data_IF_295820290072
#
_entry.id   IF_295820290072
#
_cell.length_a   1.000
_cell.length_b   1.000
_cell.length_c   1.000
_cell.angle_alpha   90.00
_cell.angle_beta   90.00
_cell.angle_gamma   90.00
#
_symmetry.space_group_name_H-M   'P 1'
#
loop_
_entity.id
_entity.type
_entity.pdbx_description
1 polymer ?
#
# COMPACT_ATOMS: atom_id res chain seq x y z
N UNK A 1 -19.16 3.16 11.96
CA UNK A 1 -19.51 1.50 11.72
C UNK A 1 -18.72 0.89 11.31
N UNK A 2 -18.16 -0.20 11.90
CA UNK A 2 -17.06 -1.35 11.40
C UNK A 2 -18.01 -2.73 11.04
N UNK A 3 -17.70 -2.69 9.82
CA UNK A 3 -18.27 -3.55 9.15
C UNK A 3 -18.03 -3.71 7.39
N UNK A 4 -18.11 -4.88 6.55
CA UNK A 4 -18.21 -5.01 5.08
C UNK A 4 -18.67 -3.39 4.36
N UNK A 5 -17.55 -2.84 3.86
CA UNK A 5 -17.95 -1.42 3.25
C UNK A 5 -18.00 -0.49 4.16
N UNK A 6 -17.30 -0.33 5.40
CA UNK A 6 -16.90 0.88 6.37
C UNK A 6 -15.54 1.26 5.96
N UNK A 7 -15.14 2.27 5.25
CA UNK A 7 -13.75 2.91 5.07
C UNK A 7 -13.04 2.38 3.75
N UNK A 8 -11.63 2.55 3.62
CA UNK A 8 -11.28 1.86 2.35
C UNK A 8 -10.79 0.16 2.53
N UNK A 9 -10.99 -0.24 1.39
CA UNK A 9 -10.65 -1.54 1.09
C UNK A 9 -8.99 -1.78 0.67
N UNK A 10 -8.04 -1.88 1.56
CA UNK A 10 -6.50 -1.79 1.44
C UNK A 10 -5.82 -1.44 2.54
N UNK A 11 -4.77 -1.36 2.38
CA UNK A 11 -3.88 -1.12 3.40
C UNK A 11 -2.59 -0.36 3.41
N UNK A 12 -2.27 0.12 4.34
CA UNK A 12 -1.00 0.78 4.58
C UNK A 12 -0.47 0.27 5.48
N UNK A 13 0.64 -0.19 4.90
CA UNK A 13 2.39 -1.23 5.74
C UNK A 13 2.81 -0.70 6.97
N UNK A 14 2.61 -1.78 8.13
CA UNK A 14 2.51 -1.36 9.78
C UNK A 14 4.42 -0.28 9.16
N UNK A 15 4.02 0.38 10.27
CA UNK A 15 5.38 1.38 10.64
C UNK A 15 5.74 2.65 9.45
N UNK A 16 4.75 2.90 8.48
CA UNK A 16 4.84 3.66 7.93
C UNK A 16 4.73 5.05 8.41
N UNK A 17 5.15 5.77 7.83
CA UNK A 17 5.31 7.25 8.67
C UNK A 17 3.74 7.92 8.88
N UNK A 18 4.18 8.46 10.06
CA UNK A 18 2.51 9.41 10.53
C UNK A 18 2.58 10.84 11.21
N UNK A 19 1.69 11.60 11.06
CA UNK A 19 1.76 12.41 11.48
C UNK A 19 0.55 12.77 11.94
N UNK A 20 0.00 14.20 12.38
CA UNK A 20 -1.22 14.42 12.78
C UNK A 20 -1.39 15.75 12.15
N UNK A 21 -2.83 16.50 11.82
CA UNK A 21 -2.84 17.31 10.79
C UNK A 21 -2.57 18.38 12.00
N UNK A 22 -2.01 20.04 11.43
CA UNK A 22 -2.19 21.04 12.59
C UNK A 22 -3.07 21.89 11.90
N UNK A 23 -4.20 22.38 12.35
CA UNK A 23 -5.32 22.82 11.77
C UNK A 23 -6.10 21.82 10.95
N UNK A 24 -7.38 22.43 10.63
CA UNK A 24 -8.53 21.32 10.58
C UNK A 24 -8.45 21.70 8.64
N UNK A 25 -8.82 21.04 7.92
CA UNK A 25 -9.58 20.83 6.82
C UNK A 25 -11.00 21.17 6.61
N UNK A 26 -11.48 22.30 6.11
CA UNK A 26 -12.65 22.61 6.07
C UNK A 26 -13.65 22.54 5.19
N UNK A 27 -12.72 22.39 4.19
CA UNK A 27 -13.49 22.21 3.00
C UNK A 27 -13.14 20.84 1.58
N UNK A 28 -13.63 20.08 1.28
CA UNK A 28 -13.47 18.98 0.64
C UNK A 28 -12.70 19.29 -0.19
N UNK A 29 -12.81 20.15 -1.00
CA UNK A 29 -12.13 20.76 -2.32
C UNK A 29 -10.84 21.83 -2.32
N UNK A 30 -10.73 21.81 -1.18
CA UNK A 30 -9.66 22.59 -0.94
C UNK A 30 -8.19 22.44 -1.22
N UNK A 31 -7.31 23.20 -2.28
CA UNK A 31 -6.15 22.82 -2.74
C UNK A 31 -5.53 23.59 -2.13
N UNK A 32 -5.29 24.34 -0.92
CA UNK A 32 -4.62 24.83 0.19
C UNK A 32 -3.71 23.87 0.73
N UNK A 33 -2.56 24.38 0.99
CA UNK A 33 -1.44 23.62 1.48
C UNK A 33 -1.73 22.87 2.80
N UNK A 34 -1.75 21.60 3.28
CA UNK A 34 -1.88 20.66 4.19
C UNK A 34 -0.48 21.23 5.23
N UNK A 35 -1.05 21.93 6.64
CA UNK A 35 -0.32 21.84 7.32
C UNK A 35 0.15 20.61 9.13
N UNK A 36 0.72 19.84 8.91
CA UNK A 36 1.34 18.71 9.63
C UNK A 36 1.60 19.09 11.02
N UNK A 37 1.71 18.84 12.40
CA UNK A 37 2.25 18.50 13.03
C UNK A 37 4.23 18.28 13.08
N UNK A 38 4.01 17.50 12.25
CA UNK A 38 5.39 17.11 11.62
C UNK A 38 5.35 16.64 10.56
N UNK A 39 6.41 17.45 9.43
CA UNK A 39 6.55 16.25 8.16
C UNK A 39 7.97 15.91 7.72
N UNK A 40 8.69 14.84 9.01
CA UNK A 40 9.56 14.13 9.22
C UNK A 40 9.52 12.95 8.65
N UNK A 41 10.30 12.56 7.51
CA UNK A 41 9.77 10.96 7.81
C UNK A 41 9.13 11.13 6.01
N UNK A 42 7.92 12.51 5.66
CA UNK A 42 7.57 12.19 4.52
C UNK A 42 8.64 12.61 3.28
N UNK A 43 7.97 12.25 1.92
CA UNK A 43 9.36 12.27 0.82
C UNK A 43 8.45 13.58 -0.09
N UNK A 44 9.39 14.31 -0.85
CA UNK A 44 8.92 14.88 -2.12
C UNK A 44 10.55 15.34 -2.66
N UNK A 45 10.28 14.86 -3.94
CA UNK A 45 11.58 15.00 -4.63
C UNK A 45 11.64 15.58 -6.12
N UNK A 46 11.86 16.26 -6.22
CA UNK A 46 12.38 16.94 -7.38
C UNK A 46 13.49 16.54 -8.41
N UNK A 47 13.48 16.27 -9.47
CA UNK A 47 14.69 16.68 -10.13
C UNK A 47 14.11 16.48 -12.16
N UNK A 48 15.58 15.80 -12.97
CA UNK A 48 15.32 15.77 -13.87
C UNK A 48 15.81 14.74 -14.51
N UNK A 49 14.93 14.56 -16.19
CA UNK A 49 15.59 12.84 -16.35
C UNK A 49 16.88 13.36 -17.14
N UNK A 50 17.45 12.16 -17.01
CA UNK A 50 18.83 12.20 -17.61
C UNK A 50 19.51 12.27 -18.46
N UNK A 51 18.17 11.23 -19.27
CA UNK A 51 18.28 10.95 -20.88
C UNK A 51 16.36 10.55 -21.10
N UNK A 52 16.69 10.98 -23.08
CA UNK A 52 15.47 10.68 -23.19
C UNK A 52 14.93 9.42 -23.42
N UNK A 53 13.42 8.81 -22.65
CA UNK A 53 13.01 7.67 -22.94
C UNK A 53 12.25 7.18 -23.05
N UNK A 54 11.64 6.21 -23.46
CA UNK A 54 10.67 5.48 -24.62
C UNK A 54 9.10 5.33 -23.70
N UNK A 55 8.68 4.85 -24.50
CA UNK A 55 7.31 4.74 -23.38
C UNK A 55 7.56 3.35 -23.00
N UNK A 56 8.01 2.31 -23.41
CA UNK A 56 8.62 0.97 -23.43
C UNK A 56 9.70 0.87 -22.10
N UNK A 57 10.22 2.13 -21.72
CA UNK A 57 11.82 1.75 -21.13
C UNK A 57 11.36 1.16 -19.49
N UNK A 58 12.03 0.78 -19.40
CA UNK A 58 11.80 -0.36 -18.03
C UNK A 58 12.51 0.28 -16.88
N UNK A 59 13.76 1.11 -17.53
CA UNK A 59 14.26 1.96 -16.30
C UNK A 59 14.17 3.35 -16.59
N UNK A 60 13.86 4.52 -15.28
CA UNK A 60 14.28 5.75 -15.50
C UNK A 60 15.40 6.60 -14.74
N UNK A 61 16.40 6.89 -15.27
CA UNK A 61 17.57 7.65 -15.24
C UNK A 61 17.00 9.52 -14.62
N UNK A 62 17.41 9.64 -13.72
CA UNK A 62 17.17 11.11 -13.61
C UNK A 62 18.58 11.23 -12.54
N UNK A 63 18.59 12.76 -12.97
CA UNK A 63 19.42 13.78 -12.71
C UNK A 63 20.21 13.77 -11.12
N UNK A 64 19.42 13.26 -10.16
CA UNK A 64 19.27 13.43 -8.56
C UNK A 64 17.89 13.08 -8.23
N UNK A 65 18.77 11.70 -6.98
CA UNK A 65 17.38 10.93 -6.10
C UNK A 65 17.33 11.55 -4.92
N UNK A 66 17.83 12.51 -4.94
CA UNK A 66 17.62 13.60 -2.99
C UNK A 66 15.53 14.05 -3.16
N UNK A 67 15.50 13.34 -2.04
CA UNK A 67 13.57 13.68 -1.41
C UNK A 67 13.19 12.68 -2.36
N UNK A 68 13.54 11.84 -2.97
CA UNK A 68 12.59 10.67 -3.60
C UNK A 68 12.63 9.52 -2.74
N UNK A 69 11.62 8.92 -2.51
CA UNK A 69 11.36 7.65 -1.34
C UNK A 69 12.26 6.58 -2.27
N UNK A 70 12.17 5.32 -1.60
CA UNK A 70 13.46 4.37 -2.07
C UNK A 70 11.95 3.51 -2.96
N UNK A 71 10.33 3.68 -3.03
CA UNK A 71 9.70 2.93 -3.89
C UNK A 71 8.44 4.09 -3.74
N UNK A 72 7.50 4.32 -4.72
CA UNK A 72 6.67 5.25 -4.74
C UNK A 72 5.99 5.63 -5.97
N UNK A 73 5.60 6.58 -6.49
CA UNK A 73 4.84 7.29 -7.89
C UNK A 73 5.72 8.56 -8.34
N UNK A 74 5.85 8.63 -9.31
CA UNK A 74 6.45 10.27 -9.98
C UNK A 74 5.60 10.21 -10.95
N UNK A 75 5.45 11.58 -11.26
CA UNK A 75 5.02 12.08 -12.75
C UNK A 75 6.12 12.76 -13.26
N UNK A 76 6.14 12.89 -14.62
CA UNK A 76 6.74 13.11 -15.72
C UNK A 76 5.74 13.88 -16.65
N UNK A 77 5.68 15.23 -16.91
CA UNK A 77 4.74 16.03 -18.15
C UNK A 77 3.39 15.65 -16.98
N UNK A 78 2.46 14.47 -17.93
CA UNK A 78 0.77 13.96 -18.29
C UNK A 78 0.92 12.65 -17.28
N UNK A 79 2.42 11.94 -17.68
CA UNK A 79 2.09 10.68 -17.32
C UNK A 79 2.29 10.42 -15.47
N UNK A 80 1.76 9.60 -15.19
CA UNK A 80 2.28 8.84 -13.49
C UNK A 80 2.95 8.01 -13.77
N UNK A 81 3.65 7.61 -12.93
CA UNK A 81 4.49 6.12 -13.24
C UNK A 81 4.84 5.83 -11.75
N UNK A 82 4.19 4.43 -11.50
CA UNK A 82 4.53 3.81 -10.26
C UNK A 82 6.75 2.87 -10.67
N UNK A 83 6.89 2.95 -9.54
CA UNK A 83 8.35 2.30 -9.72
C UNK A 83 8.27 1.55 -8.26
N UNK A 84 8.94 0.43 -7.77
CA UNK A 84 9.27 -0.48 -6.98
C UNK A 84 10.92 -0.55 -6.43
N UNK A 85 11.53 0.36 -7.09
CA UNK A 85 12.88 0.17 -6.74
C UNK A 85 13.39 1.48 -7.21
N UNK A 86 14.40 2.51 -6.47
CA UNK A 86 14.85 3.47 -6.46
C UNK A 86 16.68 3.32 -6.35
N UNK A 87 17.42 3.22 -7.12
CA UNK A 87 18.76 2.50 -6.74
C UNK A 87 19.95 3.41 -7.56
N UNK A 88 20.65 4.04 -6.34
CA UNK A 88 21.46 5.48 -6.79
C UNK A 88 20.20 6.40 -7.57
N UNK A 89 20.42 6.99 -9.08
CA UNK A 89 19.76 7.70 -9.59
C UNK A 89 18.41 7.35 -10.52
N UNK A 90 18.30 5.57 -10.60
CA UNK A 90 17.92 5.06 -11.57
C UNK A 90 16.44 4.17 -11.15
N UNK A 91 15.33 4.46 -11.03
CA UNK A 91 14.28 3.87 -11.28
C UNK A 91 14.10 2.63 -12.08
N UNK A 92 13.39 1.79 -10.92
CA UNK A 92 13.12 0.16 -11.86
C UNK A 92 12.08 -0.41 -11.37
N UNK A 93 11.15 -1.28 -11.84
CA UNK A 93 10.06 -2.21 -11.56
C UNK A 93 9.46 -1.13 -11.93
N UNK A 94 9.01 -0.79 -13.06
CA UNK A 94 7.85 0.51 -13.72
C UNK A 94 6.51 -0.16 -13.79
N UNK A 95 5.76 0.96 -13.42
CA UNK A 95 4.43 0.49 -14.00
C UNK A 95 4.02 1.66 -14.65
N UNK A 96 3.92 1.86 -15.95
CA UNK A 96 3.82 3.04 -16.73
C UNK A 96 2.80 3.43 -16.64
N UNK A 97 2.15 4.84 -17.30
CA UNK A 97 0.51 5.07 -17.36
C UNK A 97 -0.27 4.81 -16.16
N UNK A 98 0.54 4.97 -14.99
CA UNK A 98 -0.32 4.25 -13.50
C UNK A 98 -1.68 5.21 -13.40
N UNK A 99 -2.44 5.11 -12.92
CA UNK A 99 -3.80 5.69 -12.11
C UNK A 99 -4.64 6.19 -13.43
N UNK A 100 -5.07 5.81 -14.72
CA UNK A 100 -5.17 6.01 -16.08
C UNK A 100 -4.84 7.33 -16.67
N UNK A 101 -3.10 6.86 -16.52
CA UNK A 101 -2.45 7.91 -17.50
C UNK A 101 -2.24 7.46 -18.81
N UNK A 102 -1.42 8.12 -19.77
CA UNK A 102 -1.45 7.57 -20.82
C UNK A 102 0.18 7.35 -20.60
N UNK A 103 1.02 5.94 -20.97
CA UNK A 103 2.30 5.84 -21.31
C UNK A 103 2.97 6.80 -22.78
N UNK A 104 4.01 7.61 -22.45
CA UNK A 104 4.71 8.48 -23.61
C UNK A 104 6.17 8.20 -23.26
N UNK A 105 6.25 9.11 -24.45
CA UNK A 105 8.11 9.24 -24.68
C UNK A 105 8.56 10.45 -23.91
N UNK A 106 9.88 10.96 -23.12
CA UNK A 106 9.95 11.84 -22.55
C UNK A 106 11.63 12.37 -22.88
N UNK A 107 11.78 13.20 -22.97
CA UNK A 107 12.49 13.99 -23.42
C UNK A 107 13.82 14.10 -22.50
N UNK A 108 15.04 14.11 -22.85
CA UNK A 108 16.18 14.42 -21.37
C UNK A 108 16.06 15.74 -21.01
N UNK A 109 16.03 16.17 -19.42
CA UNK A 109 15.51 17.41 -18.90
C UNK A 109 14.24 17.87 -18.66
N UNK A 110 13.44 16.92 -19.40
CA UNK A 110 12.64 16.83 -18.67
C UNK A 110 12.08 16.64 -16.93
N UNK A 111 11.06 17.34 -16.27
CA UNK A 111 10.94 17.46 -14.68
C UNK A 111 10.32 16.04 -14.28
N UNK A 112 11.02 15.32 -12.96
CA UNK A 112 10.33 14.05 -12.95
C UNK A 112 9.83 15.01 -11.33
N UNK A 113 8.87 14.51 -10.75
CA UNK A 113 8.45 14.76 -9.79
C UNK A 113 7.55 13.81 -8.73
N UNK A 114 8.29 13.97 -7.45
CA UNK A 114 7.53 12.87 -6.88
C UNK A 114 5.92 12.94 -6.16
N UNK A 115 5.45 12.17 -6.59
CA UNK A 115 3.91 12.40 -6.01
C UNK A 115 3.70 11.72 -4.71
N UNK A 116 3.79 12.28 -3.36
CA UNK A 116 3.48 11.92 -2.37
C UNK A 116 2.24 11.72 -2.10
N UNK A 117 2.00 10.90 -1.32
CA UNK A 117 0.58 10.21 -1.16
C UNK A 117 0.53 9.93 0.48
N UNK A 118 -0.73 10.56 0.96
CA UNK A 118 -1.32 10.55 2.17
C UNK A 118 -2.94 10.40 2.49
N UNK A 119 -3.03 9.11 3.44
CA UNK A 119 -4.38 8.99 3.83
C UNK A 119 -4.76 9.43 5.11
N UNK A 120 -5.74 10.29 5.13
CA UNK A 120 -6.68 11.20 5.90
C UNK A 120 -8.31 10.43 6.41
N UNK A 121 -8.26 9.64 7.59
CA UNK A 121 -9.33 8.73 7.19
C UNK A 121 -9.72 7.98 6.46
N UNK A 122 -10.37 8.94 5.12
CA UNK A 122 -10.96 7.90 4.08
C UNK A 122 -10.94 8.43 2.75
N UNK A 123 -9.66 9.75 2.88
CA UNK A 123 -9.11 10.19 1.99
C UNK A 123 -7.69 9.80 1.32
N UNK A 124 -7.58 9.80 0.48
CA UNK A 124 -6.16 9.44 0.14
C UNK A 124 -5.98 11.05 -0.82
N UNK A 125 -5.06 11.69 -0.82
CA UNK A 125 -4.70 12.97 -1.59
C UNK A 125 -3.05 13.05 -1.32
N UNK A 126 -2.81 13.33 -2.85
CA UNK A 126 -1.61 13.60 -3.06
C UNK A 126 -0.87 15.02 -2.79
N UNK A 127 0.14 14.62 -3.17
CA UNK A 127 1.07 15.75 -2.81
C UNK A 127 2.50 16.07 -3.88
N UNK A 128 3.06 17.22 -4.26
CA UNK A 128 4.13 17.11 -5.12
C UNK A 128 5.46 17.96 -3.92
N UNK A 129 5.22 18.82 -3.04
CA UNK A 129 6.02 19.36 -2.54
C UNK A 129 5.83 19.14 -1.01
N UNK A 130 6.91 19.68 -0.02
CA UNK A 130 6.99 19.76 1.46
C UNK A 130 7.94 20.69 1.57
N UNK A 131 7.52 22.01 2.21
CA UNK A 131 7.77 23.13 3.11
C UNK A 131 7.63 23.59 4.25
N UNK A 132 8.97 23.10 5.29
CA UNK A 132 8.65 22.89 6.49
C UNK A 132 7.79 21.80 6.73
N UNK A 133 6.84 21.64 7.44
CA UNK A 133 5.79 21.00 8.02
C UNK A 133 4.46 21.16 6.58
N UNK A 134 3.93 21.85 5.99
CA UNK A 134 3.63 22.13 5.01
C UNK A 134 3.66 21.09 3.68
N UNK A 135 2.53 20.12 3.56
CA UNK A 135 2.45 19.70 2.01
C UNK A 135 1.73 20.32 1.13
N UNK A 136 2.40 20.80 -0.52
CA UNK A 136 2.28 21.57 -1.40
C UNK A 136 1.68 21.02 -2.63
N UNK A 137 0.91 21.19 -3.09
CA UNK A 137 0.83 20.85 -5.02
C UNK A 137 -0.59 19.73 -4.60
N UNK A 138 -1.39 20.03 -3.46
CA UNK A 138 -2.17 18.86 -3.43
C UNK A 138 -3.46 19.10 -4.29
N UNK A 139 -3.82 17.44 -4.40
CA UNK A 139 -4.99 17.00 -5.47
C UNK A 139 -5.77 16.59 -3.82
N UNK A 140 -7.18 16.35 -3.83
CA UNK A 140 -8.03 15.47 -3.25
C UNK A 140 -8.58 14.67 -3.41
N UNK A 141 -9.15 13.71 -2.79
CA UNK A 141 -9.98 12.66 -3.37
C UNK A 141 -9.81 12.18 -4.79
N UNK A 142 -7.58 11.26 -4.17
CA UNK A 142 -7.62 10.65 -5.56
C UNK A 142 -7.04 9.25 -5.26
N UNK A 143 -6.98 8.62 -6.49
CA UNK A 143 -7.16 7.15 -6.37
C UNK A 143 -8.85 6.58 -5.95
N UNK A 144 -9.44 7.15 -6.43
CA UNK A 144 -11.06 6.77 -6.39
C UNK A 144 -11.44 7.21 -4.97
N UNK A 145 -11.00 7.96 -4.04
CA UNK A 145 -11.65 8.20 -2.38
C UNK A 145 -12.36 9.55 -3.40
N UNK A 146 -13.11 9.85 -2.09
CA UNK A 146 -13.85 11.89 -1.98
C UNK A 146 -13.06 12.76 -1.38
N UNK A 147 -12.82 13.97 -1.85
CA UNK A 147 -12.43 14.70 -0.62
C UNK A 147 -13.17 14.99 0.68
N UNK A 148 -13.16 15.30 1.70
CA UNK A 148 -13.43 15.06 2.58
C UNK A 148 -13.38 16.25 3.22
N UNK A 149 -14.12 16.74 5.26
CA UNK A 149 -13.22 17.80 5.68
C UNK A 149 -12.92 16.82 6.61
N UNK A 150 -11.77 17.39 7.05
CA UNK A 150 -10.85 17.11 8.13
C UNK A 150 -10.93 17.97 9.83
N UNK A 151 -10.76 17.26 10.61
CA UNK A 151 -10.87 17.85 12.27
C UNK A 151 -9.19 17.95 12.21
N UNK A 152 -8.86 19.16 12.84
CA UNK A 152 -7.47 19.33 13.85
C UNK A 152 -6.90 18.16 14.34
N UNK A 153 -6.09 17.62 14.30
CA UNK A 153 -4.96 16.36 14.83
C UNK A 153 -5.48 15.28 14.28
N UNK A 154 -6.56 15.15 13.39
CA UNK A 154 -7.28 14.08 12.41
C UNK A 154 -5.60 13.11 11.58
N UNK A 155 -5.29 11.54 12.15
CA UNK A 155 -4.64 10.76 11.59
C UNK A 155 -3.80 11.29 10.32
N UNK A 156 -2.57 11.22 10.00
CA UNK A 156 -2.23 11.64 8.81
C UNK A 156 -1.27 10.37 8.40
N UNK A 157 -1.28 9.39 7.50
CA UNK A 157 -0.51 8.64 7.32
C UNK A 157 0.36 8.55 6.17
N UNK A 158 1.57 8.23 6.02
CA UNK A 158 2.24 7.84 4.50
C UNK A 158 1.62 6.80 3.55
N UNK A 159 0.89 7.07 3.02
CA UNK A 159 0.09 5.60 2.04
C UNK A 159 0.70 5.64 0.35
N UNK A 160 2.28 5.71 0.27
CA UNK A 160 2.87 5.91 -0.90
C UNK A 160 2.37 4.12 -0.90
N UNK A 161 2.36 3.24 -0.32
CA UNK A 161 2.09 1.97 -0.51
C UNK A 161 1.00 1.27 -0.52
N UNK A 162 -0.45 2.09 -0.12
CA UNK A 162 -1.36 1.72 -0.17
C UNK A 162 -2.09 1.16 -1.43
N UNK A 163 -2.15 -0.21 -1.24
CA UNK A 163 -2.76 -1.27 -2.51
C UNK A 163 -4.29 -1.34 -1.96
N UNK A 164 -5.05 -0.46 -3.09
CA UNK A 164 -6.62 -1.11 -3.20
C UNK A 164 -7.07 -2.06 -4.18
N UNK A 165 -8.49 -2.13 -4.14
CA UNK A 165 -9.05 -3.56 -4.70
C UNK A 165 -8.60 -2.67 -6.55
N UNK A 166 -7.96 -3.56 -7.42
CA UNK A 166 -7.53 -3.33 -8.88
C UNK A 166 -6.58 -3.05 -8.99
N UNK A 167 -5.21 -2.53 -7.60
CA UNK A 167 -3.98 -2.35 -7.97
C UNK A 167 -3.51 -4.27 -7.83
N UNK A 168 -2.37 -3.84 -8.88
CA UNK A 168 -1.67 -5.29 -9.13
C UNK A 168 -0.92 -5.08 -7.93
N UNK A 169 -0.38 -6.33 -6.92
CA UNK A 169 0.87 -6.23 -5.74
C UNK A 169 1.85 -6.26 -6.64
N UNK A 170 2.73 -5.43 -6.03
CA UNK A 170 4.44 -4.95 -6.88
C UNK A 170 5.04 -6.05 -6.87
N UNK A 171 4.90 -7.12 -6.35
CA UNK A 171 5.22 -8.50 -6.32
C UNK A 171 4.49 -9.53 -7.12
N UNK A 172 5.21 -10.47 -8.02
CA UNK A 172 4.83 -11.94 -8.56
C UNK A 172 4.21 -12.47 -6.96
N UNK A 173 3.25 -12.29 -6.49
CA UNK A 173 2.73 -13.23 -4.93
C UNK A 173 1.52 -14.23 -5.83
N UNK A 174 2.43 -15.14 -5.75
CA UNK A 174 1.78 -16.56 -6.48
C UNK A 174 0.89 -16.93 -5.47
N UNK A 175 0.00 -16.03 -5.19
CA UNK A 175 -1.17 -16.65 -4.04
C UNK A 175 -2.26 -17.08 -4.60
N UNK A 176 -2.15 -18.74 -4.73
CA UNK A 176 -3.16 -19.28 -5.25
C UNK A 176 -4.08 -19.14 -4.47
N UNK A 177 -5.74 -19.38 -4.85
CA UNK A 177 -6.78 -18.94 -4.48
C UNK A 177 -6.95 -20.22 -3.15
N UNK A 178 -6.38 -19.60 -1.78
CA UNK A 178 -6.68 -20.56 -0.30
C UNK A 178 -7.93 -20.87 -0.07
N UNK A 179 -7.98 -21.87 -0.39
CA UNK A 179 -9.44 -22.96 -0.19
C UNK A 179 -9.39 -23.59 1.27
N UNK A 180 -10.49 -23.27 2.15
CA UNK A 180 -9.97 -23.84 3.33
C UNK A 180 -11.15 -24.87 3.60
N UNK A 181 -10.79 -25.61 4.28
CA UNK A 181 -11.75 -26.56 4.17
C UNK A 181 -11.91 -27.12 5.91
N UNK A 182 -12.81 -27.33 6.89
CA UNK A 182 -13.40 -27.00 7.87
C UNK A 182 -13.92 -28.28 8.23
N UNK A 183 -14.00 -29.17 9.61
CA UNK A 183 -15.18 -29.90 9.91
C UNK A 183 -14.98 -30.27 11.11
N UNK A 184 -16.28 -30.09 12.15
CA UNK A 184 -15.83 -30.64 13.18
C UNK A 184 -16.07 -31.91 14.03
N UNK A 185 -14.85 -32.06 14.87
CA UNK A 185 -14.53 -33.09 15.87
C UNK A 185 -15.38 -32.87 16.86
N UNK A 186 -16.34 -33.67 16.94
CA UNK A 186 -17.20 -33.04 18.61
C UNK A 186 -17.74 -31.31 19.04
N UNK A 187 -16.85 -31.00 19.92
CA UNK A 187 -16.76 -29.61 19.91
C UNK A 187 -15.59 -29.16 19.52
N UNK A 188 -15.07 -29.28 18.72
CA UNK A 188 -13.43 -29.05 18.35
C UNK A 188 -13.28 -28.64 16.99
N UNK A 189 -12.36 -28.01 16.42
CA UNK A 189 -12.34 -27.44 15.01
C UNK A 189 -11.46 -28.12 14.47
N UNK A 190 -11.41 -28.98 13.01
CA UNK A 190 -10.67 -29.38 11.93
C UNK A 190 -10.26 -28.55 11.03
N UNK A 191 -9.18 -28.35 10.68
CA UNK A 191 -9.38 -27.24 9.42
C UNK A 191 -7.64 -27.22 8.83
N UNK A 192 -7.91 -27.20 7.55
CA UNK A 192 -6.89 -27.11 6.66
C UNK A 192 -6.83 -26.27 5.15
N UNK A 193 -6.10 -25.28 4.95
CA UNK A 193 -5.87 -24.69 3.67
C UNK A 193 -5.49 -25.97 2.67
N UNK A 194 -6.25 -26.21 1.29
CA UNK A 194 -5.98 -26.53 0.39
C UNK A 194 -4.56 -27.14 0.54
N UNK A 195 -4.05 -28.64 0.05
CA UNK A 195 -2.55 -28.73 0.15
C UNK A 195 -1.49 -28.04 1.34
N UNK A 196 -2.28 -27.64 2.32
CA UNK A 196 -1.40 -27.82 3.20
C UNK A 196 -1.76 -28.14 4.79
N UNK A 197 -1.00 -27.77 6.16
CA UNK A 197 -1.09 -28.86 7.08
C UNK A 197 -2.78 -28.59 7.72
N UNK A 198 -2.90 -29.46 8.61
CA UNK A 198 -4.27 -29.70 9.25
C UNK A 198 -4.14 -29.13 10.41
N UNK A 199 -4.81 -28.20 11.06
CA UNK A 199 -4.77 -27.62 12.55
C UNK A 199 -6.07 -28.28 13.19
N UNK A 200 -6.18 -27.90 14.41
CA UNK A 200 -7.30 -28.40 15.24
C UNK A 200 -7.35 -27.52 15.98
N UNK A 201 -8.51 -26.51 16.59
CA UNK A 201 -8.65 -25.48 17.21
C UNK A 201 -9.71 -26.02 18.58
N UNK A 202 -8.91 -25.97 19.81
CA UNK A 202 -10.07 -26.85 20.72
C UNK A 202 -10.96 -26.11 21.62
N UNK A 203 -11.85 -26.46 21.97
CA UNK A 203 -12.75 -24.79 22.10
C UNK A 203 -12.36 -25.00 23.96
N UNK A 204 -12.10 -25.81 24.37
CA UNK A 204 -11.50 -25.92 26.26
C UNK A 204 -10.30 -24.71 25.92
N UNK A 205 -9.53 -24.74 24.75
CA UNK A 205 -8.21 -23.32 25.16
C UNK A 205 -9.29 -21.93 25.24
N UNK A 206 -10.49 -22.24 24.85
CA UNK A 206 -10.96 -20.64 24.42
C UNK A 206 -11.10 -19.77 22.89
N UNK A 207 -11.88 -18.84 22.87
CA UNK A 207 -11.54 -18.20 21.65
C UNK A 207 -10.45 -17.22 21.19
N UNK A 208 -9.37 -17.38 22.50
CA UNK A 208 -8.40 -16.31 21.99
C UNK A 208 -6.95 -17.32 22.08
N UNK A 209 -7.04 -18.61 22.07
CA UNK A 209 -5.98 -19.58 21.48
C UNK A 209 -5.88 -19.76 20.28
N UNK A 210 -5.03 -19.96 19.51
CA UNK A 210 -4.87 -20.22 17.75
C UNK A 210 -4.98 -21.31 18.20
N UNK A 211 -5.71 -22.50 16.88
CA UNK A 211 -5.34 -23.74 16.58
C UNK A 211 -4.15 -23.90 16.19
N UNK A 212 -3.52 -24.91 16.88
CA UNK A 212 -2.62 -25.98 16.57
C UNK A 212 -2.32 -26.68 15.43
N UNK A 213 -1.29 -26.62 14.67
CA UNK A 213 -0.69 -28.14 13.33
C UNK A 213 -1.13 -29.28 14.68
N UNK A 214 -1.87 -30.34 13.90
CA UNK A 214 -2.15 -31.76 14.48
C UNK A 214 -0.96 -32.58 14.32
N UNK A 215 0.39 -32.47 13.34
CA UNK A 215 1.34 -33.01 13.85
C UNK A 215 2.76 -32.68 14.74
N UNK A 216 2.01 -31.58 15.44
CA UNK A 216 2.88 -30.52 16.63
C UNK A 216 2.46 -31.43 17.95
N UNK A 217 1.25 -32.37 17.62
CA UNK A 217 0.93 -33.11 19.11
C UNK A 217 1.23 -34.19 19.54
N UNK A 218 1.44 -34.44 20.75
CA UNK A 218 2.17 -35.90 21.70
C UNK A 218 1.25 -36.85 20.89
N UNK A 219 1.99 -37.77 19.99
CA UNK A 219 1.56 -39.22 19.76
C UNK A 219 0.74 -39.37 18.04
N UNK A 220 1.43 -37.90 17.70
CA UNK A 220 0.62 -37.27 16.12
C UNK A 220 1.86 -37.90 14.98
N UNK A 221 2.96 -38.67 15.43
CA UNK A 221 3.99 -39.03 14.58
C UNK A 221 3.47 -39.08 12.93
N UNK A 222 2.15 -40.21 13.18
CA UNK A 222 1.65 -40.48 11.59
C UNK A 222 0.93 -39.17 11.13
N UNK A 223 0.63 -38.28 11.76
CA UNK A 223 -0.17 -37.32 11.36
C UNK A 223 -0.09 -36.90 9.80
N UNK A 224 -0.71 -36.39 9.04
CA UNK A 224 -0.63 -35.97 7.82
C UNK A 224 -0.20 -34.57 7.67
N UNK A 225 1.07 -34.09 7.10
CA UNK A 225 1.55 -32.70 7.25
C UNK A 225 1.12 -31.91 6.22
N UNK A 226 0.57 -32.76 5.10
CA UNK A 226 -0.08 -31.92 3.65
C UNK A 226 -1.53 -33.19 3.84
N UNK A 227 -2.63 -32.02 3.79
CA UNK A 227 -3.67 -32.64 3.02
C UNK A 227 -4.66 -31.90 2.26
N UNK A 228 -5.46 -32.62 1.10
CA UNK A 228 -6.53 -31.68 0.40
C UNK A 228 -7.85 -31.01 0.82
N UNK A 229 -8.36 -31.84 2.13
CA UNK A 229 -9.29 -31.35 2.88
C UNK A 229 -9.42 -32.14 4.00
N UNK A 230 -10.01 -31.80 5.13
CA UNK A 230 -10.72 -32.50 6.00
C UNK A 230 -12.17 -32.16 6.10
N UNK A 231 -12.37 -33.61 6.74
CA UNK A 231 -13.98 -34.57 6.67
C UNK A 231 -14.01 -35.20 7.88
N UNK A 232 -14.56 -35.13 9.02
CA UNK A 232 -14.94 -36.48 9.86
C UNK A 232 -15.75 -37.26 10.30
#
# INVERSE_FOLDING_TARGET
GTGWGAGLWGGIVSGATASTLNGAISSPTSTANITLASATGFDSGSSTLSSTITDADASIAIASSTGFAESGTISINSEVIKYGTLTGNTFTDLTRGAFGTTEAAHTAGDTVTYLGVVLIENELITYTGISTNDLTGITRGTRGTTGATHADASSVQDARTFIGWGDAASTTVTNELRLWSQDNYEEDLLFNVRDGAVYVWERANGLLTPGVDISSLSGSSNAPVVAKQVLT
#
